data_IF_777573742736
#
_entry.id   IF_777573742736
#
_cell.length_a   1.000
_cell.length_b   1.000
_cell.length_c   1.000
_cell.angle_alpha   90.00
_cell.angle_beta   90.00
_cell.angle_gamma   90.00
#
_symmetry.space_group_name_H-M   'P 1'
#
loop_
_entity.id
_entity.type
_entity.pdbx_description
1 polymer ?
#
# COMPACT_ATOMS: atom_id res chain seq x y z
N UNK A 1 14.04 -2.09 -22.22
CA UNK A 1 13.24 -3.70 -21.31
C UNK A 1 12.56 -2.70 -20.34
N UNK A 2 11.49 -3.62 -19.97
CA UNK A 2 10.85 -2.92 -18.61
C UNK A 2 11.42 -3.56 -17.18
N UNK A 3 11.49 -2.48 -16.56
CA UNK A 3 12.17 -3.00 -14.77
C UNK A 3 11.46 -4.16 -14.24
N UNK A 4 12.16 -4.97 -13.62
CA UNK A 4 11.60 -5.98 -13.31
C UNK A 4 10.91 -5.46 -11.64
N UNK A 5 9.82 -5.32 -11.28
CA UNK A 5 9.07 -4.60 -10.20
C UNK A 5 8.55 -5.96 -9.14
N UNK A 6 9.53 -5.42 -7.91
CA UNK A 6 8.85 -6.43 -6.48
C UNK A 6 7.34 -5.94 -6.76
N UNK A 7 6.59 -6.68 -7.19
CA UNK A 7 4.83 -7.03 -6.80
C UNK A 7 4.66 -8.21 -6.15
N UNK A 8 3.52 -8.04 -6.04
CA UNK A 8 2.37 -9.10 -4.97
C UNK A 8 0.81 -8.86 -5.22
N UNK A 9 0.65 -10.06 -5.86
CA UNK A 9 -1.10 -10.56 -5.99
C UNK A 9 -1.83 -9.60 -5.27
N UNK A 10 -3.03 -8.88 -5.47
CA UNK A 10 -3.69 -8.24 -4.76
C UNK A 10 -5.24 -9.32 -5.20
N UNK A 11 -6.28 -9.25 -4.03
CA UNK A 11 -7.58 -9.82 -4.78
C UNK A 11 -8.51 -7.87 -5.13
N UNK A 12 -9.46 -8.62 -6.15
CA UNK A 12 -10.29 -7.67 -6.79
C UNK A 12 -11.04 -6.40 -6.77
N UNK A 13 -11.15 -6.86 -4.92
CA UNK A 13 -11.64 -5.93 -4.05
C UNK A 13 -10.92 -5.12 -3.92
N UNK A 14 -9.08 -5.17 -3.22
CA UNK A 14 -8.61 -4.15 -3.62
C UNK A 14 -8.02 -3.30 -4.40
N UNK A 15 -8.18 -3.92 -5.56
CA UNK A 15 -7.83 -3.43 -6.83
C UNK A 15 -8.91 -2.45 -6.81
N UNK A 16 -9.77 -2.68 -6.80
CA UNK A 16 -11.29 -2.27 -7.56
C UNK A 16 -10.79 -0.54 -6.60
N UNK A 17 -10.54 -0.76 -5.53
CA UNK A 17 -10.57 0.12 -4.26
C UNK A 17 -9.41 1.64 -4.43
N UNK A 18 -8.37 0.33 -4.92
CA UNK A 18 -7.31 1.21 -5.56
C UNK A 18 -7.60 2.34 -6.82
N UNK A 19 -8.13 1.80 -7.81
CA UNK A 19 -8.17 2.83 -8.98
C UNK A 19 -9.28 3.33 -8.45
N UNK A 20 -10.50 3.16 -7.75
CA UNK A 20 -11.69 4.22 -6.98
C UNK A 20 -10.75 5.46 -6.34
N UNK A 21 -10.10 4.81 -5.40
CA UNK A 21 -9.07 6.08 -4.33
C UNK A 21 -8.39 6.96 -5.74
N UNK A 22 -7.56 6.22 -7.07
CA UNK A 22 -7.03 7.33 -7.66
C UNK A 22 -7.84 8.08 -8.48
N UNK A 23 -9.42 7.77 -9.06
CA UNK A 23 -10.31 8.34 -9.47
C UNK A 23 -10.34 9.55 -8.46
N UNK A 24 -10.89 9.43 -7.19
CA UNK A 24 -11.73 10.30 -6.32
C UNK A 24 -10.58 11.40 -5.46
N UNK A 25 -9.39 11.19 -5.74
CA UNK A 25 -8.16 11.98 -5.26
C UNK A 25 -8.01 12.97 -6.53
N UNK A 26 -7.77 12.11 -7.55
CA UNK A 26 -7.66 13.29 -9.07
C UNK A 26 -8.74 14.03 -8.53
N UNK A 27 -10.26 14.03 -8.74
CA UNK A 27 -11.29 14.69 -9.24
C UNK A 27 -11.97 15.74 -8.09
N UNK A 28 -12.09 14.95 -6.92
CA UNK A 28 -12.08 15.75 -5.56
C UNK A 28 -11.12 15.57 -4.13
N UNK A 29 -10.01 15.65 -4.00
CA UNK A 29 -9.32 15.41 -3.22
C UNK A 29 -9.70 15.52 -2.05
N UNK A 30 -10.61 16.56 -2.05
CA UNK A 30 -10.71 16.95 -0.47
C UNK A 30 -11.96 16.91 0.21
N UNK A 31 -12.86 15.32 -1.03
CA UNK A 31 -14.11 14.61 -0.48
C UNK A 31 -13.66 13.40 0.28
N UNK A 32 -12.49 13.08 -0.05
CA UNK A 32 -12.28 11.84 0.07
C UNK A 32 -11.36 11.82 1.97
N UNK A 33 -11.86 10.76 2.82
CA UNK A 33 -11.69 10.89 4.46
C UNK A 33 -10.12 10.87 4.04
N UNK A 34 -9.16 10.96 4.87
CA UNK A 34 -8.11 11.05 5.38
C UNK A 34 -7.97 9.87 5.97
N UNK A 35 -8.54 9.31 6.64
CA UNK A 35 -8.14 7.85 6.88
C UNK A 35 -8.73 6.43 6.52
N UNK A 36 -9.52 7.07 4.96
CA UNK A 36 -9.53 5.87 4.30
C UNK A 36 -8.53 5.68 3.22
N UNK A 37 -7.76 6.96 3.04
CA UNK A 37 -6.48 6.88 1.98
C UNK A 37 -5.65 5.90 2.99
N UNK A 38 -5.46 6.32 4.48
CA UNK A 38 -4.65 5.47 5.47
C UNK A 38 -4.59 4.01 5.02
N UNK A 39 -6.17 3.85 5.60
CA UNK A 39 -6.32 2.53 5.28
C UNK A 39 -6.13 1.69 4.21
N UNK A 40 -6.17 2.42 2.81
CA UNK A 40 -6.22 1.52 1.59
C UNK A 40 -4.74 1.21 1.45
N UNK A 41 -3.88 2.28 2.05
CA UNK A 41 -2.46 2.06 1.88
C UNK A 41 -2.02 1.31 2.92
N UNK A 42 -2.39 0.81 4.11
CA UNK A 42 -2.54 -0.10 4.98
C UNK A 42 -2.35 -1.93 4.23
N UNK A 43 -3.71 -1.60 3.78
CA UNK A 43 -4.27 -3.11 3.25
C UNK A 43 -3.44 -3.28 2.00
N UNK A 44 -2.52 -2.50 1.65
CA UNK A 44 -1.78 -2.92 0.49
C UNK A 44 -0.43 -3.43 0.92
N UNK A 45 -0.04 -2.81 2.24
CA UNK A 45 0.99 -3.26 3.11
C UNK A 45 0.79 -4.24 3.72
N UNK A 46 -0.44 -5.04 4.13
CA UNK A 46 -0.61 -6.32 5.03
C UNK A 46 -0.80 -7.35 3.64
N UNK A 47 -1.13 -6.76 2.16
CA UNK A 47 -0.76 -7.67 1.35
C UNK A 47 0.85 -8.03 0.58
N UNK A 48 1.29 -7.13 0.87
CA UNK A 48 2.84 -7.18 0.47
C UNK A 48 3.27 -8.21 1.42
N UNK A 49 3.35 -7.80 2.59
CA UNK A 49 3.80 -8.73 3.59
C UNK A 49 3.50 -10.22 3.73
N UNK A 50 1.93 -10.04 3.15
CA UNK A 50 1.45 -11.83 3.60
C UNK A 50 2.32 -12.43 2.45
N UNK A 51 2.18 -11.78 1.37
CA UNK A 51 3.35 -12.47 0.40
C UNK A 51 4.77 -12.81 0.28
N UNK A 52 5.26 -11.81 0.50
CA UNK A 52 6.79 -11.74 0.70
C UNK A 52 7.34 -12.35 2.01
N UNK A 53 6.55 -11.73 3.50
CA UNK A 53 7.09 -12.76 4.28
C UNK A 53 6.40 -13.94 5.07
N UNK A 54 5.01 -13.63 5.39
CA UNK A 54 4.12 -14.69 6.25
C UNK A 54 4.26 -15.80 5.25
N UNK A 55 4.03 -15.94 4.14
CA UNK A 55 3.53 -16.55 3.24
C UNK A 55 4.28 -18.08 3.02
N UNK A 56 6.47 -17.04 2.79
CA UNK A 56 6.95 -18.30 2.87
C UNK A 56 7.83 -18.28 4.14
N UNK A 57 7.31 -17.72 5.30
CA UNK A 57 7.70 -18.49 6.95
C UNK A 57 6.89 -19.65 6.73
N UNK A 58 5.61 -19.58 6.08
CA UNK A 58 4.58 -21.15 6.43
C UNK A 58 5.01 -22.29 5.78
N UNK A 59 5.58 -21.67 4.62
CA UNK A 59 5.88 -22.75 3.54
C UNK A 59 7.14 -23.58 4.42
N UNK A 60 8.23 -22.50 5.08
CA UNK A 60 9.55 -23.30 5.64
C UNK A 60 9.10 -24.19 7.19
N UNK A 61 7.60 -23.83 7.55
CA UNK A 61 7.23 -25.04 7.94
C UNK A 61 7.81 -24.50 9.95
N UNK A 62 8.10 -23.01 9.59
CA UNK A 62 8.04 -22.85 11.46
C UNK A 62 7.60 -23.03 12.10
N UNK A 63 7.11 -23.74 13.62
CA UNK A 63 6.85 -24.28 14.38
C UNK A 63 5.77 -22.54 15.10
N UNK A 64 4.91 -23.47 15.80
CA UNK A 64 3.70 -21.85 16.57
C UNK A 64 4.55 -21.07 17.19
N UNK A 65 5.30 -21.33 18.08
CA UNK A 65 5.86 -20.02 19.03
C UNK A 65 6.52 -19.15 18.22
N UNK A 66 7.45 -19.56 17.10
CA UNK A 66 8.42 -18.65 15.83
C UNK A 66 7.25 -17.68 15.19
N UNK A 67 5.80 -18.81 14.93
CA UNK A 67 5.17 -17.68 14.24
C UNK A 67 4.04 -16.83 14.73
N UNK A 68 4.05 -17.29 16.14
CA UNK A 68 3.20 -16.31 17.16
C UNK A 68 3.83 -14.74 17.31
N UNK A 69 5.22 -15.16 17.75
CA UNK A 69 5.91 -13.80 17.65
C UNK A 69 6.39 -13.37 15.99
N UNK A 70 6.53 -13.73 15.32
CA UNK A 70 6.22 -13.14 13.92
C UNK A 70 4.90 -12.24 13.62
N UNK A 71 3.80 -12.88 13.64
CA UNK A 71 2.24 -12.06 14.39
C UNK A 71 2.51 -11.03 15.14
N UNK A 72 2.86 -10.97 16.00
CA UNK A 72 3.50 -9.84 17.23
C UNK A 72 4.21 -8.59 16.48
N UNK A 73 5.32 -9.10 16.00
CA UNK A 73 6.37 -8.23 15.29
C UNK A 73 5.54 -7.61 14.06
N UNK A 74 4.85 -8.44 12.89
CA UNK A 74 4.22 -7.64 11.79
C UNK A 74 2.75 -6.89 12.67
N UNK A 75 1.99 -7.06 13.69
CA UNK A 75 1.29 -6.46 14.09
C UNK A 75 2.03 -4.72 14.93
N UNK A 76 2.89 -5.00 15.82
CA UNK A 76 3.41 -4.00 15.47
C UNK A 76 4.46 -2.57 14.74
N UNK A 77 5.10 -3.32 13.73
CA UNK A 77 5.43 -2.61 12.61
C UNK A 77 3.53 -2.02 12.08
N UNK A 78 3.15 -2.94 11.33
CA UNK A 78 2.03 -2.15 10.56
C UNK A 78 0.88 -1.18 11.65
N UNK A 79 1.08 -0.83 13.21
CA UNK A 79 1.06 0.14 14.06
C UNK A 79 1.92 1.00 13.89
N UNK A 80 2.87 1.44 13.79
CA UNK A 80 4.03 2.20 13.24
C UNK A 80 3.68 2.95 11.88
N UNK A 81 3.69 1.56 11.14
CA UNK A 81 3.25 2.10 9.95
C UNK A 81 2.20 3.04 9.71
N UNK A 82 0.76 2.47 9.90
CA UNK A 82 -0.52 3.35 10.30
C UNK A 82 0.07 4.91 11.05
N UNK A 83 0.39 4.96 12.47
CA UNK A 83 0.73 6.18 12.87
C UNK A 83 1.41 7.13 11.91
N UNK A 84 2.72 6.74 11.17
CA UNK A 84 3.20 7.83 10.55
C UNK A 84 2.56 7.87 9.25
N UNK A 85 1.49 6.88 8.47
CA UNK A 85 1.10 7.72 7.88
C UNK A 85 -0.29 8.55 8.25
N UNK A 86 -0.98 8.20 9.48
CA UNK A 86 -1.78 9.28 9.37
C UNK A 86 -1.32 10.11 10.11
N UNK A 87 -0.34 10.59 10.17
CA UNK A 87 0.28 11.85 10.61
C UNK A 87 0.83 12.87 9.11
N UNK A 88 1.17 12.30 8.01
CA UNK A 88 1.83 12.81 7.12
C UNK A 88 0.34 12.85 5.80
N UNK A 89 -0.78 12.04 5.82
CA UNK A 89 -1.81 12.17 5.46
C UNK A 89 -2.51 13.27 5.84
N UNK A 90 -2.53 13.19 7.23
CA UNK A 90 -3.70 14.09 7.88
C UNK A 90 -3.20 15.79 7.44
N UNK A 91 -2.22 15.83 7.11
CA UNK A 91 -1.79 17.16 6.55
C UNK A 91 -1.42 17.36 5.04
N UNK A 92 -2.00 16.51 4.11
CA UNK A 92 -2.12 16.24 3.03
C UNK A 92 -2.84 17.75 2.09
N UNK A 93 -1.83 18.65 1.15
CA UNK A 93 -2.91 19.61 0.53
C UNK A 93 -3.50 18.67 -0.71
N UNK A 94 -4.47 19.53 -1.22
CA UNK A 94 -5.11 18.56 -2.57
C UNK A 94 -4.68 18.54 -3.46
N UNK A 95 -3.08 19.31 -3.60
CA UNK A 95 -2.42 19.24 -4.87
C UNK A 95 -1.48 17.92 -4.21
N UNK A 96 -0.97 17.20 -2.98
CA UNK A 96 -0.48 16.75 -2.70
C UNK A 96 -0.87 15.38 -3.24
N UNK A 97 -2.33 15.51 -2.50
CA UNK A 97 -3.10 14.18 -2.63
C UNK A 97 -3.59 13.64 -3.94
N UNK A 98 -3.38 14.86 -4.99
CA UNK A 98 -3.40 14.16 -6.45
C UNK A 98 -2.26 13.62 -6.72
N UNK A 99 -0.85 14.36 -6.43
CA UNK A 99 0.41 13.66 -6.48
C UNK A 99 0.34 12.17 -5.89
N UNK A 100 -0.40 11.84 -4.91
CA UNK A 100 -0.53 10.51 -4.15
C UNK A 100 -1.39 9.61 -4.98
N UNK A 101 -2.38 10.05 -5.79
CA UNK A 101 -3.03 9.20 -6.96
C UNK A 101 -1.87 9.25 -8.05
N UNK A 102 -1.34 9.79 -8.57
CA UNK A 102 -0.34 9.79 -9.52
C UNK A 102 0.23 8.28 -9.20
N UNK A 103 1.58 8.72 -8.08
CA UNK A 103 2.26 7.71 -7.45
C UNK A 103 1.47 6.44 -7.47
N UNK A 104 0.22 6.38 -7.21
CA UNK A 104 -0.40 5.21 -6.95
C UNK A 104 -0.84 4.59 -8.61
N UNK A 105 -0.93 4.91 -9.00
CA UNK A 105 -1.30 4.51 -10.59
C UNK A 105 0.08 4.49 -11.12
N UNK A 106 0.93 5.25 -11.36
CA UNK A 106 2.56 4.42 -11.51
C UNK A 106 3.09 3.20 -10.96
N UNK A 107 2.84 3.58 -9.77
CA UNK A 107 3.54 2.16 -9.07
C UNK A 107 3.05 0.65 -9.09
N UNK A 108 1.40 0.45 -9.10
CA UNK A 108 0.75 -0.44 -9.18
C UNK A 108 -0.05 -0.69 -10.82
N UNK A 109 -0.17 0.38 -11.70
CA UNK A 109 -0.80 -0.21 -13.10
C UNK A 109 0.63 0.46 -14.21
N UNK A 110 1.95 -0.04 -13.92
CA UNK A 110 3.12 0.07 -14.84
C UNK A 110 2.66 0.15 -16.74
N UNK A 111 1.74 -0.91 -16.60
CA UNK A 111 1.76 -1.02 -18.02
C UNK A 111 1.03 0.14 -18.42
N UNK A 112 0.72 1.24 -18.06
CA UNK A 112 -0.03 2.29 -18.06
C UNK A 112 0.67 3.45 -18.31
N UNK A 113 2.14 3.39 -17.49
CA UNK A 113 2.97 4.10 -17.13
C UNK A 113 4.13 4.05 -18.31
N UNK A 114 5.04 5.18 -18.95
CA UNK A 114 5.74 5.11 -19.69
C UNK A 114 6.91 4.91 -19.22
N UNK A 115 7.49 5.61 -18.16
CA UNK A 115 8.48 5.50 -17.26
C UNK A 115 7.99 5.34 -15.50
N UNK A 116 9.00 4.80 -15.13
CA UNK A 116 8.62 4.40 -13.22
C UNK A 116 8.90 5.94 -12.40
N UNK A 117 8.27 6.49 -11.36
CA UNK A 117 8.50 7.37 -10.73
C UNK A 117 9.62 7.78 -10.63
N UNK A 118 10.02 8.95 -10.73
CA UNK A 118 11.39 9.44 -10.14
C UNK A 118 11.39 9.67 -9.14
N UNK A 119 11.98 8.93 -7.79
CA UNK A 119 12.30 9.76 -6.40
C UNK A 119 13.18 10.94 -6.60
N UNK A 120 12.62 12.43 -6.21
CA UNK A 120 13.38 12.82 -6.01
C UNK A 120 13.75 13.85 -4.53
#
# INVERSE_FOLDING_TARGET
>A
MAATVLGCPIDARLDTRIQRMITDLREAPSSVARDEIVQLIIDMTDASFKYHFVRPLKGLGVGFATRTSIDVGLLGAMRVIRTSLSRVVGHLSDDQAVKLADYLDDAYFPDTAEQPPRLE
#
